data_IF_489764762080
#
_entry.id   IF_489764762080
#
_cell.length_a   1.000
_cell.length_b   1.000
_cell.length_c   1.000
_cell.angle_alpha   90.00
_cell.angle_beta   90.00
_cell.angle_gamma   90.00
#
_symmetry.space_group_name_H-M   'P 1'
#
loop_
_entity.id
_entity.type
_entity.pdbx_description
1 polymer ?
#
# COMPACT_ATOMS: atom_id res chain seq x y z
N UNK A 1 23.29 -6.01 -29.94
CA UNK A 1 23.24 -6.81 -28.57
C UNK A 1 21.60 -6.26 -28.04
N UNK A 2 20.69 -7.06 -27.79
CA UNK A 2 20.03 -6.09 -27.31
C UNK A 2 18.95 -6.95 -25.51
N UNK A 3 19.94 -7.54 -25.35
CA UNK A 3 19.95 -8.06 -23.63
C UNK A 3 20.80 -7.24 -22.79
N UNK A 4 20.50 -5.99 -22.50
CA UNK A 4 20.56 -5.47 -21.59
C UNK A 4 19.77 -3.95 -21.16
N UNK A 5 18.73 -3.89 -21.82
CA UNK A 5 17.77 -3.04 -21.34
C UNK A 5 17.15 -2.79 -20.05
N UNK A 6 17.11 -4.04 -18.88
CA UNK A 6 16.44 -3.87 -18.03
C UNK A 6 16.67 -5.50 -17.42
N UNK A 7 18.01 -5.59 -16.75
CA UNK A 7 18.19 -6.66 -15.95
C UNK A 7 17.13 -7.15 -14.73
N UNK A 8 17.20 -8.03 -14.46
CA UNK A 8 16.12 -8.02 -13.16
C UNK A 8 14.81 -7.76 -13.26
N UNK A 9 14.66 -6.92 -14.37
CA UNK A 9 12.99 -6.60 -14.52
C UNK A 9 12.37 -7.85 -15.10
N UNK A 10 11.18 -7.71 -14.63
CA UNK A 10 9.76 -8.44 -15.27
C UNK A 10 9.86 -8.34 -17.23
N UNK A 11 9.97 -6.85 -17.32
CA UNK A 11 9.96 -6.77 -18.76
C UNK A 11 10.70 -7.44 -19.83
N UNK A 12 12.12 -8.36 -18.92
CA UNK A 12 12.93 -9.22 -19.10
C UNK A 12 12.76 -10.47 -20.34
N UNK A 13 11.43 -11.10 -19.44
CA UNK A 13 10.74 -12.12 -19.66
C UNK A 13 9.62 -11.99 -21.13
N UNK A 14 9.24 -10.60 -21.67
CA UNK A 14 9.25 -9.87 -22.36
C UNK A 14 9.76 -9.68 -24.02
N UNK A 15 11.28 -9.82 -23.60
CA UNK A 15 12.11 -9.65 -24.77
C UNK A 15 12.28 -8.43 -25.08
N UNK A 16 12.07 -7.13 -23.63
CA UNK A 16 11.56 -5.65 -24.37
C UNK A 16 10.78 -4.88 -24.17
N UNK A 17 9.76 -5.86 -24.94
CA UNK A 17 8.36 -5.61 -25.06
C UNK A 17 6.89 -5.07 -23.97
N UNK A 18 6.87 -4.35 -23.55
CA UNK A 18 6.01 -3.77 -22.79
C UNK A 18 4.51 -4.04 -22.83
N UNK A 19 4.51 -5.08 -23.64
CA UNK A 19 3.41 -5.59 -24.08
C UNK A 19 2.83 -7.33 -24.24
N UNK A 20 2.33 -7.63 -23.08
CA UNK A 20 1.59 -9.22 -23.04
C UNK A 20 0.45 -9.02 -22.64
N UNK A 21 -0.53 -10.08 -23.24
CA UNK A 21 -2.10 -10.02 -23.63
C UNK A 21 -2.28 -11.87 -23.29
N UNK A 22 -3.08 -12.15 -22.30
CA UNK A 22 -3.95 -13.39 -22.66
C UNK A 22 -5.52 -13.30 -22.29
N UNK A 23 -6.18 -14.35 -22.62
CA UNK A 23 -7.49 -14.44 -22.12
C UNK A 23 -7.64 -13.95 -21.05
N UNK A 24 -8.90 -13.57 -20.41
CA UNK A 24 -8.86 -13.74 -19.06
C UNK A 24 -9.39 -15.41 -18.21
N UNK A 25 -9.79 -16.32 -19.21
CA UNK A 25 -9.65 -17.60 -18.77
C UNK A 25 -8.25 -18.04 -18.46
N UNK A 26 -7.37 -18.37 -19.63
CA UNK A 26 -6.09 -19.00 -19.36
C UNK A 26 -5.06 -18.24 -18.19
N UNK A 27 -5.68 -16.91 -17.97
CA UNK A 27 -4.65 -15.87 -16.67
C UNK A 27 -5.87 -16.32 -15.40
N UNK A 28 -7.13 -16.46 -15.49
CA UNK A 28 -7.55 -17.00 -13.97
C UNK A 28 -6.91 -18.75 -13.73
N UNK A 29 -6.92 -19.43 -14.87
CA UNK A 29 -6.51 -20.46 -14.93
C UNK A 29 -4.81 -20.92 -14.39
N UNK A 30 -3.86 -20.05 -14.92
CA UNK A 30 -2.59 -19.74 -14.83
C UNK A 30 -2.43 -19.51 -13.23
N UNK A 31 -3.23 -18.12 -12.67
CA UNK A 31 -2.64 -18.02 -11.26
C UNK A 31 -3.96 -18.88 -10.28
N UNK A 32 -4.71 -19.54 -10.54
CA UNK A 32 -5.72 -20.41 -9.77
C UNK A 32 -4.74 -21.78 -9.44
N UNK A 33 -3.84 -22.46 -10.63
CA UNK A 33 -3.00 -23.22 -10.58
C UNK A 33 -1.62 -23.07 -9.94
N UNK A 34 -1.68 -21.76 -9.36
CA UNK A 34 -0.75 -20.95 -8.36
C UNK A 34 -1.34 -20.19 -6.72
N UNK A 35 -2.22 -21.13 -6.40
CA UNK A 35 -3.12 -20.88 -5.63
C UNK A 35 -2.14 -20.93 -3.78
N UNK A 36 -1.14 -21.64 -3.39
CA UNK A 36 -0.62 -21.85 -2.31
C UNK A 36 0.73 -20.51 -2.48
N UNK A 37 0.72 -20.01 -3.54
CA UNK A 37 2.30 -18.82 -3.84
C UNK A 37 1.54 -17.11 -4.22
N UNK A 38 0.77 -17.21 -4.55
CA UNK A 38 0.04 -16.15 -4.61
C UNK A 38 -1.15 -15.80 -3.58
N UNK A 39 -0.57 -14.20 -2.44
CA UNK A 39 -1.76 -14.36 -1.42
C UNK A 39 -2.80 -13.04 -1.90
N UNK A 40 -2.29 -12.13 -2.95
CA UNK A 40 -3.03 -11.07 -3.32
C UNK A 40 -2.80 -10.91 -4.78
N UNK A 41 -4.20 -10.54 -5.51
CA UNK A 41 -4.24 -10.32 -6.66
C UNK A 41 -4.77 -8.75 -6.70
N UNK A 42 -4.33 -7.53 -7.60
CA UNK A 42 -5.17 -6.62 -7.78
C UNK A 42 -5.45 -6.40 -9.25
N UNK A 43 -6.93 -6.14 -9.34
CA UNK A 43 -7.51 -6.11 -10.79
C UNK A 43 -7.29 -4.92 -11.22
N UNK A 44 -6.46 -4.02 -11.40
CA UNK A 44 -6.77 -2.82 -12.53
C UNK A 44 -8.06 -2.74 -13.61
N UNK A 45 -8.98 -2.61 -13.06
CA UNK A 45 -10.59 -2.82 -13.80
C UNK A 45 -10.61 -1.83 -15.36
N UNK A 46 -9.82 -0.94 -15.62
CA UNK A 46 -9.36 0.14 -16.63
C UNK A 46 -10.84 0.91 -17.13
N UNK A 47 -11.73 1.05 -16.41
CA UNK A 47 -12.77 1.98 -16.40
C UNK A 47 -12.76 3.49 -16.58
N UNK A 48 -13.74 3.98 -17.65
CA UNK A 48 -13.78 5.24 -17.68
C UNK A 48 -15.09 6.08 -17.44
N UNK A 49 -15.40 6.14 -16.11
CA UNK A 49 -16.56 6.68 -15.62
C UNK A 49 -17.07 8.14 -16.04
N UNK A 50 -15.99 8.69 -16.99
CA UNK A 50 -16.47 9.87 -18.06
C UNK A 50 -17.57 9.49 -19.05
N UNK A 51 -17.03 8.05 -19.68
CA UNK A 51 -17.58 7.91 -20.57
C UNK A 51 -18.45 6.58 -20.73
N UNK A 52 -18.94 5.61 -19.48
CA UNK A 52 -19.84 5.23 -19.57
C UNK A 52 -21.04 5.50 -18.61
N UNK A 53 -22.36 5.40 -19.26
CA UNK A 53 -23.40 5.39 -18.00
C UNK A 53 -23.62 4.48 -16.87
N UNK A 54 -24.15 4.71 -15.93
CA UNK A 54 -24.63 3.83 -14.84
C UNK A 54 -24.94 2.51 -15.27
N UNK A 55 -25.20 2.20 -16.24
CA UNK A 55 -25.85 0.24 -16.37
C UNK A 55 -24.37 0.49 -16.77
N UNK A 56 -23.98 0.75 -17.92
CA UNK A 56 -22.56 0.47 -18.46
C UNK A 56 -21.15 -0.40 -17.48
N UNK A 57 -21.30 0.80 -16.20
CA UNK A 57 -20.45 0.35 -14.89
C UNK A 57 -20.95 -0.79 -14.26
N UNK A 58 -22.36 -0.65 -14.49
CA UNK A 58 -23.25 -2.14 -13.61
C UNK A 58 -22.58 -3.20 -13.76
N UNK A 59 -22.51 -3.29 -15.29
CA UNK A 59 -22.26 -4.31 -16.32
C UNK A 59 -21.24 -4.50 -15.92
N UNK A 60 -20.52 -3.68 -16.35
CA UNK A 60 -18.90 -3.97 -16.13
C UNK A 60 -18.46 -4.67 -14.31
N UNK A 61 -19.14 -3.85 -13.33
CA UNK A 61 -19.25 -4.48 -12.15
C UNK A 61 -19.72 -6.06 -11.64
N UNK A 62 -20.75 -6.52 -12.71
CA UNK A 62 -20.97 -7.96 -12.40
C UNK A 62 -20.16 -8.91 -13.49
N UNK A 63 -19.12 -8.49 -14.39
CA UNK A 63 -18.48 -8.98 -15.17
C UNK A 63 -16.79 -9.35 -14.42
N UNK A 64 -16.53 -8.48 -13.24
CA UNK A 64 -15.32 -8.56 -12.73
C UNK A 64 -15.60 -9.71 -11.67
N UNK A 65 -17.17 -9.13 -11.18
CA UNK A 65 -17.13 -9.89 -9.97
C UNK A 65 -17.33 -11.94 -10.41
N UNK A 66 -17.98 -11.64 -11.81
CA UNK A 66 -18.14 -13.23 -12.45
C UNK A 66 -16.57 -13.71 -12.64
N UNK A 67 -15.71 -13.23 -12.59
CA UNK A 67 -14.47 -13.47 -13.46
C UNK A 67 -14.07 -13.98 -11.72
N UNK A 68 -14.14 -12.90 -10.62
CA UNK A 68 -13.46 -13.20 -9.60
C UNK A 68 -14.45 -14.35 -8.52
N UNK A 69 -15.42 -14.73 -8.81
CA UNK A 69 -16.01 -15.88 -8.83
C UNK A 69 -15.42 -17.00 -9.45
N UNK A 70 -15.10 -16.78 -10.41
CA UNK A 70 -14.47 -17.95 -11.48
C UNK A 70 -13.31 -17.92 -11.02
N UNK A 71 -12.54 -17.46 -10.37
CA UNK A 71 -10.77 -17.16 -9.76
C UNK A 71 -10.88 -18.82 -8.51
N UNK A 72 -12.06 -17.79 -7.73
CA UNK A 72 -12.10 -18.86 -6.27
C UNK A 72 -12.67 -20.31 -6.85
N UNK A 73 -13.70 -20.62 -7.82
CA UNK A 73 -13.84 -22.06 -7.76
C UNK A 73 -12.96 -22.68 -8.48
N UNK A 74 -11.68 -21.93 -9.55
CA UNK A 74 -10.42 -22.86 -9.46
C UNK A 74 -9.76 -22.74 -8.61
N UNK A 75 -9.82 -22.59 -7.06
CA UNK A 75 -8.94 -22.72 -6.17
C UNK A 75 -7.96 -21.56 -5.51
N UNK A 76 -8.60 -20.82 -5.47
CA UNK A 76 -7.86 -19.45 -5.39
C UNK A 76 -7.80 -19.54 -4.17
N UNK A 77 -7.02 -19.04 -3.53
CA UNK A 77 -7.07 -18.86 -1.83
C UNK A 77 -6.48 -17.80 -1.00
N UNK A 78 -5.95 -16.66 -1.68
CA UNK A 78 -5.52 -15.19 -1.88
C UNK A 78 -6.76 -14.60 -1.93
N UNK A 79 -6.56 -13.10 -1.51
CA UNK A 79 -7.09 -11.92 -2.00
C UNK A 79 -7.48 -11.41 -3.01
N UNK A 80 -8.24 -10.65 -3.59
CA UNK A 80 -8.68 -9.68 -4.82
C UNK A 80 -9.10 -8.18 -4.31
N UNK A 81 -8.09 -7.95 -4.83
CA UNK A 81 -8.50 -6.20 -4.49
C UNK A 81 -9.00 -5.78 -6.07
N UNK A 82 -10.26 -5.57 -6.08
CA UNK A 82 -10.70 -4.14 -7.44
C UNK A 82 -10.46 -3.25 -7.19
N UNK A 83 -9.79 -2.96 -8.48
CA UNK A 83 -9.71 -1.07 -8.03
C UNK A 83 -10.33 -0.89 -9.76
N UNK A 84 -10.72 0.56 -9.49
CA UNK A 84 -11.33 1.33 -10.54
C UNK A 84 -9.98 2.56 -10.43
N UNK A 85 -9.82 3.19 -11.93
CA UNK A 85 -8.63 4.12 -12.07
C UNK A 85 -8.85 5.46 -11.23
N UNK A 86 -9.83 5.80 -11.24
CA UNK A 86 -10.10 7.14 -10.56
C UNK A 86 -11.65 7.77 -10.08
N UNK A 87 -11.83 8.67 -9.21
CA UNK A 87 -12.90 8.88 -8.57
C UNK A 87 -14.15 8.70 -9.30
N UNK A 88 -13.75 9.69 -10.93
CA UNK A 88 -15.18 9.28 -11.64
C UNK A 88 -15.59 7.95 -11.89
N UNK A 89 -15.50 6.35 -11.35
CA UNK A 89 -15.28 5.13 -11.53
C UNK A 89 -16.13 4.73 -9.89
N UNK A 90 -16.47 5.39 -8.87
CA UNK A 90 -16.92 5.32 -8.06
C UNK A 90 -17.97 4.87 -7.95
N UNK A 91 -18.99 4.88 -9.07
CA UNK A 91 -20.35 4.13 -8.88
C UNK A 91 -19.96 2.43 -9.41
N UNK A 92 -19.02 2.14 -9.82
CA UNK A 92 -18.42 0.91 -10.27
C UNK A 92 -18.15 -0.06 -9.11
N UNK A 93 -16.97 1.17 -8.21
CA UNK A 93 -16.61 0.54 -7.12
C UNK A 93 -17.99 0.27 -5.96
N UNK A 94 -18.71 1.16 -6.02
CA UNK A 94 -19.94 0.51 -4.87
C UNK A 94 -20.74 -0.34 -5.73
N UNK A 95 -20.79 -0.32 -6.84
CA UNK A 95 -21.52 -1.93 -7.67
C UNK A 95 -20.70 -3.14 -7.35
N UNK A 96 -19.69 -3.17 -7.44
CA UNK A 96 -18.80 -4.50 -6.79
C UNK A 96 -18.63 -4.57 -5.57
N UNK A 97 -18.94 -3.81 -4.40
CA UNK A 97 -18.82 -4.00 -3.21
C UNK A 97 -19.83 -4.21 -2.93
N UNK A 98 -21.12 -3.89 -3.29
CA UNK A 98 -22.52 -4.97 -3.11
C UNK A 98 -22.66 -6.03 -4.24
N UNK A 99 -22.42 -6.10 -5.06
CA UNK A 99 -22.37 -7.82 -5.74
C UNK A 99 -21.69 -8.78 -4.84
N UNK A 100 -20.78 -8.43 -3.79
CA UNK A 100 -19.45 -8.99 -3.21
C UNK A 100 -19.61 -8.79 -2.03
N UNK A 101 -20.58 -8.71 -1.24
CA UNK A 101 -21.24 -8.51 -0.20
C UNK A 101 -20.50 -9.82 1.16
N UNK A 102 -21.04 -10.66 0.90
CA UNK A 102 -20.60 -11.56 1.13
C UNK A 102 -19.63 -12.96 1.13
N UNK A 103 -18.52 -11.74 -0.01
CA UNK A 103 -17.16 -11.99 0.72
C UNK A 103 -15.72 -11.43 0.83
N UNK A 104 -15.52 -12.26 2.31
CA UNK A 104 -14.57 -11.42 3.24
C UNK A 104 -13.31 -11.18 2.26
N UNK A 105 -12.87 -11.97 1.20
CA UNK A 105 -12.04 -12.08 0.35
C UNK A 105 -11.68 -10.87 -0.75
N UNK A 106 -12.72 -9.82 -1.14
CA UNK A 106 -13.08 -9.36 -2.39
C UNK A 106 -12.44 -7.54 -1.31
N UNK A 107 -11.84 -7.04 -1.99
CA UNK A 107 -11.63 -5.60 -1.40
C UNK A 107 -11.50 -4.39 -2.60
N UNK A 108 -11.47 -3.20 -2.44
CA UNK A 108 -12.08 -2.20 -3.16
C UNK A 108 -10.80 -1.29 -2.90
N UNK A 109 -10.45 -0.44 -3.91
CA UNK A 109 -9.63 0.67 -4.12
C UNK A 109 -9.45 1.93 -5.20
N UNK A 110 -9.50 2.63 -5.25
CA UNK A 110 -9.63 3.70 -6.41
C UNK A 110 -7.76 4.15 -6.02
N UNK A 111 -7.12 4.54 -7.36
CA UNK A 111 -5.34 4.14 -7.71
C UNK A 111 -4.87 5.18 -8.22
N UNK A 112 -5.71 5.72 -9.02
CA UNK A 112 -4.32 6.84 -9.79
C UNK A 112 -4.48 8.26 -9.36
N UNK A 113 -5.54 8.73 -8.39
CA UNK A 113 -5.49 9.84 -7.51
C UNK A 113 -4.50 10.33 -7.31
N UNK A 114 -3.10 9.66 -7.20
CA UNK A 114 -1.75 10.48 -6.81
C UNK A 114 -1.67 11.10 -5.24
N UNK A 115 -1.81 12.20 -5.24
CA UNK A 115 -1.24 12.83 -3.95
C UNK A 115 -2.80 13.72 -3.23
N UNK A 116 -3.96 12.75 -4.03
CA UNK A 116 -5.28 13.23 -3.82
C UNK A 116 -5.96 12.21 -2.88
N UNK A 117 -5.18 11.89 -1.78
CA UNK A 117 -5.45 10.79 -0.73
C UNK A 117 -6.73 11.59 -0.19
N UNK A 118 -7.06 12.44 0.31
CA UNK A 118 -8.11 12.98 0.77
C UNK A 118 -9.62 12.38 0.17
N UNK A 119 -9.41 12.77 -1.31
CA UNK A 119 -10.57 12.55 -2.16
C UNK A 119 -10.78 11.40 -2.12
N UNK A 120 -9.66 10.46 -2.42
CA UNK A 120 -9.76 8.98 -2.40
C UNK A 120 -10.35 8.24 -1.29
N UNK A 121 -9.76 8.63 -0.14
CA UNK A 121 -10.19 7.97 1.07
C UNK A 121 -11.83 8.57 1.82
N UNK A 122 -12.17 9.63 1.10
CA UNK A 122 -13.48 10.02 1.19
C UNK A 122 -14.37 9.41 -0.30
N UNK A 123 -14.20 9.04 -1.09
CA UNK A 123 -14.39 8.04 -1.85
C UNK A 123 -14.67 6.01 -1.35
N UNK A 124 -13.57 5.85 -0.52
CA UNK A 124 -13.76 4.90 0.18
C UNK A 124 -14.27 4.58 1.36
N UNK A 125 -14.62 6.19 2.02
CA UNK A 125 -15.42 5.55 3.34
C UNK A 125 -16.84 5.81 3.03
N UNK A 126 -17.02 5.91 1.55
CA UNK A 126 -18.68 6.07 0.93
C UNK A 126 -19.19 4.44 0.89
N UNK A 127 -18.34 3.67 0.71
CA UNK A 127 -18.41 2.48 0.07
C UNK A 127 -19.00 1.83 1.11
N UNK A 128 -20.46 0.91 1.10
CA UNK A 128 -20.95 0.79 2.10
C UNK A 128 -20.49 -0.84 2.02
N UNK A 129 -18.75 -1.21 2.32
CA UNK A 129 -18.21 -1.96 2.75
C UNK A 129 -17.21 -1.75 3.35
N UNK A 130 -16.44 -2.43 4.71
CA UNK A 130 -15.19 -2.26 5.77
C UNK A 130 -14.04 -3.03 4.85
N UNK A 131 -13.97 -3.30 3.89
CA UNK A 131 -13.05 -4.55 2.49
C UNK A 131 -12.12 -3.04 1.82
N UNK A 132 -11.42 -1.89 2.99
CA UNK A 132 -11.16 -1.06 1.92
C UNK A 132 -9.42 -1.00 2.03
N UNK A 133 -8.83 -0.61 0.91
CA UNK A 133 -7.40 -0.79 0.30
C UNK A 133 -7.59 0.80 -0.19
N UNK A 134 -6.47 1.46 0.41
CA UNK A 134 -5.44 2.80 -0.09
C UNK A 134 -4.74 1.91 -1.27
N UNK A 135 -5.00 2.66 -2.55
CA UNK A 135 -4.00 2.67 -3.65
C UNK A 135 -3.09 3.71 -4.02
N UNK A 136 -2.14 4.26 -4.20
CA UNK A 136 -1.43 5.40 -4.39
C UNK A 136 -0.47 5.33 -5.56
N UNK A 137 -0.37 6.11 -7.00
CA UNK A 137 0.53 5.99 -7.23
C UNK A 137 1.29 6.99 -8.37
N UNK A 138 2.22 6.62 -8.98
CA UNK A 138 2.55 7.61 -10.46
C UNK A 138 3.19 6.76 -11.27
N UNK A 139 3.92 6.68 -12.86
CA UNK A 139 4.42 6.11 -13.36
C UNK A 139 6.37 6.28 -12.77
N UNK A 140 6.84 4.93 -13.29
CA UNK A 140 8.37 5.56 -12.34
C UNK A 140 8.96 5.97 -12.70
N UNK A 141 8.42 6.45 -14.17
CA UNK A 141 9.25 8.23 -14.67
C UNK A 141 8.77 9.15 -14.36
N UNK A 142 7.85 9.49 -13.49
CA UNK A 142 7.28 11.04 -12.91
C UNK A 142 8.24 11.22 -11.86
N UNK A 143 7.78 12.32 -11.41
CA UNK A 143 8.22 13.08 -9.81
C UNK A 143 7.84 12.29 -8.64
N UNK A 144 7.47 11.58 -8.35
CA UNK A 144 6.85 10.85 -7.44
C UNK A 144 5.22 10.75 -6.64
N UNK A 145 5.54 10.44 -5.44
CA UNK A 145 4.77 10.80 -4.33
C UNK A 145 4.62 11.86 -3.87
N UNK A 146 4.58 12.80 -3.21
CA UNK A 146 4.23 13.62 -2.11
C UNK A 146 4.74 12.84 -0.58
N UNK A 147 5.67 13.35 0.26
CA UNK A 147 6.09 12.87 1.59
C UNK A 147 4.66 13.03 2.00
N UNK A 148 4.06 13.86 2.57
CA UNK A 148 2.64 13.88 3.48
C UNK A 148 2.07 12.21 2.96
N UNK A 149 1.47 12.14 1.55
CA UNK A 149 0.62 10.91 1.03
C UNK A 149 1.07 9.93 1.71
N UNK A 150 2.52 9.80 2.14
CA UNK A 150 2.71 8.79 3.01
C UNK A 150 2.63 8.65 4.02
N UNK A 151 2.74 9.65 4.65
CA UNK A 151 2.72 9.82 5.86
C UNK A 151 0.95 9.60 6.60
N UNK A 152 -0.05 9.93 5.40
CA UNK A 152 -1.07 10.57 5.10
C UNK A 152 -1.91 8.80 5.61
N UNK A 153 -1.24 8.29 4.29
CA UNK A 153 -1.77 6.40 4.21
C UNK A 153 -1.10 5.89 5.50
N UNK A 154 -0.15 5.88 5.96
CA UNK A 154 0.41 5.44 6.92
C UNK A 154 -0.57 5.16 8.17
N UNK A 155 -1.08 6.87 8.43
CA UNK A 155 -1.71 7.05 9.99
C UNK A 155 -3.41 6.14 9.59
N UNK A 156 -3.87 6.31 8.41
CA UNK A 156 -5.19 6.33 8.35
C UNK A 156 -5.13 4.64 7.31
N UNK A 157 -4.39 3.77 7.37
CA UNK A 157 -3.72 2.23 7.31
C UNK A 157 -4.29 1.70 8.93
N UNK A 158 -4.28 2.75 9.88
CA UNK A 158 -4.91 1.96 11.41
C UNK A 158 -6.17 2.33 11.40
N UNK A 159 -7.12 2.14 10.66
CA UNK A 159 -8.74 1.93 10.88
C UNK A 159 -9.80 2.39 9.68
N UNK A 160 -8.86 3.17 8.75
CA UNK A 160 -9.86 3.57 7.79
C UNK A 160 -9.60 2.84 6.43
N UNK A 161 -8.71 2.12 6.29
CA UNK A 161 -8.22 1.28 5.20
C UNK A 161 -7.80 0.03 5.84
N UNK A 162 -7.51 -0.98 5.55
CA UNK A 162 -7.50 -2.37 5.75
C UNK A 162 -5.56 -2.93 5.57
N UNK A 163 -5.43 -1.60 4.50
CA UNK A 163 -3.81 -2.25 3.57
C UNK A 163 -3.92 -0.61 2.65
N UNK A 164 -2.60 0.21 2.70
CA UNK A 164 -2.35 0.72 2.03
C UNK A 164 -1.02 0.03 0.92
N UNK A 165 -1.10 0.68 -0.59
CA UNK A 165 -0.16 0.39 -1.41
C UNK A 165 0.62 1.42 -2.44
N UNK A 166 1.84 1.66 -2.66
CA UNK A 166 2.27 2.13 -3.51
C UNK A 166 2.57 1.17 -4.94
N UNK A 167 2.21 2.46 -5.55
CA UNK A 167 2.80 1.99 -7.29
C UNK A 167 3.58 3.40 -8.15
N UNK A 168 4.14 2.84 -9.00
CA UNK A 168 4.99 1.55 -9.38
C UNK A 168 6.38 2.53 -8.89
N UNK A 169 7.31 1.45 -8.02
CA UNK A 169 8.51 1.65 -7.29
C UNK A 169 9.42 0.61 -7.96
N UNK A 170 10.38 1.14 -8.53
CA UNK A 170 11.97 0.58 -9.13
C UNK A 170 13.02 0.75 -8.60
N UNK A 171 13.08 1.68 -8.00
CA UNK A 171 15.03 2.48 -7.62
C UNK A 171 14.72 1.39 -5.83
N UNK A 172 15.63 0.95 -5.28
CA UNK A 172 15.90 0.24 -4.45
C UNK A 172 15.65 1.39 -3.16
N UNK A 173 16.23 2.90 -3.13
CA UNK A 173 16.23 4.01 -2.01
C UNK A 173 14.89 3.95 -2.15
N UNK A 174 13.88 4.28 -3.26
CA UNK A 174 12.72 4.63 -3.18
C UNK A 174 11.48 3.17 -2.09
N UNK A 175 12.11 1.82 -2.73
CA UNK A 175 11.46 0.86 -1.96
C UNK A 175 11.80 0.63 -0.48
N UNK A 176 13.22 1.07 -0.19
CA UNK A 176 13.30 1.32 1.34
C UNK A 176 12.43 2.16 2.46
N UNK A 177 12.21 3.61 1.45
CA UNK A 177 11.42 4.64 1.94
C UNK A 177 9.82 3.97 1.99
N UNK A 178 9.41 3.41 1.00
CA UNK A 178 8.27 2.91 0.95
C UNK A 178 7.56 1.86 2.00
N UNK A 179 8.33 0.48 2.33
CA UNK A 179 8.47 -0.26 3.12
C UNK A 179 8.25 0.05 5.09
N UNK A 180 8.56 1.68 5.15
CA UNK A 180 8.22 2.24 6.33
C UNK A 180 6.93 2.93 6.23
N UNK A 181 6.24 3.18 5.63
CA UNK A 181 5.09 3.88 5.13
C UNK A 181 3.59 2.80 4.23
N UNK A 182 3.58 1.40 3.57
CA UNK A 182 2.77 0.95 2.91
C UNK A 182 2.97 -0.53 3.61
N UNK A 183 2.46 -1.09 3.53
CA UNK A 183 1.76 -2.58 3.33
C UNK A 183 2.08 -3.68 1.90
N UNK A 184 1.76 -2.58 1.04
CA UNK A 184 1.80 -3.54 -0.49
C UNK A 184 2.99 -2.77 -1.33
N UNK A 185 3.89 -3.36 -1.94
CA UNK A 185 4.83 -2.48 -3.01
C UNK A 185 4.61 -3.25 -4.57
N UNK A 186 4.27 -2.10 -5.72
CA UNK A 186 3.80 -2.75 -6.61
C UNK A 186 5.40 -2.22 -7.41
N UNK A 187 6.35 -3.47 -8.08
CA UNK A 187 7.25 -2.86 -8.88
C UNK A 187 7.41 -3.61 -10.24
N UNK A 188 8.26 -3.30 -10.79
CA UNK A 188 8.98 -4.30 -12.05
C UNK A 188 10.21 -4.92 -11.94
N UNK A 189 10.87 -4.91 -10.45
CA UNK A 189 11.96 -5.33 -9.72
C UNK A 189 11.56 -6.29 -8.95
N UNK A 190 10.69 -7.12 -8.80
CA UNK A 190 10.56 -8.08 -7.39
C UNK A 190 11.50 -8.62 -6.92
N UNK A 191 12.61 -9.36 -7.39
CA UNK A 191 13.75 -9.39 -7.12
C UNK A 191 14.12 -8.57 -5.98
N UNK A 192 14.76 -7.24 -6.52
CA UNK A 192 15.25 -6.34 -5.91
C UNK A 192 14.17 -6.31 -4.68
N UNK A 193 13.23 -5.71 -4.74
CA UNK A 193 12.19 -5.61 -3.42
C UNK A 193 12.12 -6.94 -2.44
N UNK A 194 12.78 -8.28 -2.97
CA UNK A 194 12.97 -9.00 -2.09
C UNK A 194 14.29 -8.82 -0.99
N UNK A 195 14.99 -8.39 -2.03
CA UNK A 195 16.23 -8.14 -0.57
C UNK A 195 16.36 -7.50 -0.34
N UNK A 196 15.08 -5.67 -0.31
CA UNK A 196 14.79 -4.96 0.56
C UNK A 196 14.19 -5.49 1.77
N UNK A 197 13.01 -6.37 1.61
CA UNK A 197 12.69 -6.72 2.35
C UNK A 197 13.16 -7.93 3.57
N UNK A 198 14.03 -8.70 2.95
CA UNK A 198 15.07 -9.19 3.48
C UNK A 198 15.85 -8.95 4.41
N UNK A 199 16.69 -7.16 4.18
CA UNK A 199 17.43 -6.48 4.79
C UNK A 199 16.59 -6.23 5.89
N UNK A 200 15.26 -5.80 5.49
CA UNK A 200 14.64 -4.90 6.94
C UNK A 200 13.57 -5.82 7.68
N UNK A 201 14.02 -7.14 7.60
CA UNK A 201 13.33 -8.67 8.26
C UNK A 201 11.49 -8.78 8.00
N UNK A 202 11.27 -8.44 7.13
CA UNK A 202 10.08 -7.87 6.69
C UNK A 202 9.66 -8.99 5.75
N UNK A 203 9.14 -10.25 6.35
CA UNK A 203 8.21 -11.42 5.53
C UNK A 203 7.13 -11.01 4.83
N UNK A 204 7.12 -11.55 3.66
CA UNK A 204 5.98 -11.71 2.38
C UNK A 204 4.64 -12.05 3.01
N UNK A 205 3.29 -11.71 2.43
CA UNK A 205 2.46 -12.49 3.16
C UNK A 205 2.12 -14.15 2.32
N UNK A 206 1.40 -14.64 3.24
CA UNK A 206 0.63 -15.73 2.89
C UNK A 206 -0.65 -15.33 2.23
N UNK A 207 -0.92 -16.63 1.54
CA UNK A 207 -2.29 -16.71 0.66
C UNK A 207 -3.38 -16.82 2.13
N UNK A 208 -3.09 -17.11 3.33
CA UNK A 208 -3.84 -17.35 4.47
C UNK A 208 -4.08 -16.10 4.88
N UNK A 209 -3.08 -14.98 4.67
CA UNK A 209 -2.71 -13.83 5.52
C UNK A 209 -4.38 -12.80 5.08
N UNK A 210 -4.66 -12.43 6.19
CA UNK A 210 -6.24 -11.84 6.20
C UNK A 210 -5.85 -9.80 6.23
N UNK A 211 -6.02 -9.60 5.20
CA UNK A 211 -6.65 -7.58 5.33
C UNK A 211 -7.50 -7.39 6.36
N UNK A 212 -7.12 -7.01 7.33
CA UNK A 212 -8.21 -6.48 8.56
C UNK A 212 -9.42 -5.64 7.59
N UNK A 213 -10.79 -5.35 8.33
CA UNK A 213 -11.44 -4.79 7.21
C UNK A 213 -11.64 -3.11 8.55
N UNK A 214 -11.83 -2.03 7.12
CA UNK A 214 -11.78 -1.03 7.97
C UNK A 214 -12.54 -1.11 9.72
N UNK A 215 -12.18 -0.05 10.32
CA UNK A 215 -12.96 -0.30 12.00
C UNK A 215 -13.40 1.22 12.25
N UNK A 216 -13.01 2.40 11.39
CA UNK A 216 -13.25 3.60 11.24
C UNK A 216 -13.68 4.66 9.87
N UNK A 217 -14.47 5.51 9.85
CA UNK A 217 -14.73 6.09 9.01
C UNK A 217 -14.28 7.51 9.13
N UNK A 218 -13.68 8.15 10.49
CA UNK A 218 -13.14 8.97 10.51
C UNK A 218 -11.20 9.38 9.59
N UNK A 219 -11.33 10.16 8.91
CA UNK A 219 -10.32 10.62 8.04
C UNK A 219 -9.28 11.41 8.64
N UNK A 220 -7.72 10.81 8.74
CA UNK A 220 -7.42 11.93 9.33
C UNK A 220 -6.30 12.80 8.18
N UNK A 221 -6.78 13.97 8.51
CA UNK A 221 -6.30 14.81 7.41
C UNK A 221 -5.15 15.24 7.49
N UNK A 222 -4.59 15.35 8.57
CA UNK A 222 -3.30 15.77 9.20
C UNK A 222 -2.35 14.82 9.79
N UNK A 223 -1.36 14.66 9.86
CA UNK A 223 -0.23 14.08 9.96
C UNK A 223 0.05 14.63 11.29
N UNK A 224 -0.49 13.31 12.39
CA UNK A 224 0.28 13.91 14.07
C UNK A 224 1.96 13.72 14.24
N UNK A 225 2.23 14.76 14.90
CA UNK A 225 3.40 15.37 15.08
C UNK A 225 4.15 14.67 16.22
N UNK A 226 5.17 14.03 15.56
CA UNK A 226 6.22 13.73 16.70
C UNK A 226 7.34 14.19 16.51
N UNK A 227 8.06 14.44 17.56
CA UNK A 227 9.55 15.80 16.68
C UNK A 227 10.65 15.53 18.07
N UNK A 228 12.00 15.79 17.85
CA UNK A 228 13.12 15.38 18.07
C UNK A 228 14.16 16.68 18.58
N UNK A 229 14.74 16.59 20.23
CA UNK A 229 15.45 17.49 20.34
C UNK A 229 16.89 16.97 19.94
N UNK A 230 18.32 18.28 19.70
CA UNK A 230 19.54 17.82 19.52
C UNK A 230 19.93 17.47 21.00
N UNK A 231 20.78 17.05 21.18
CA UNK A 231 21.96 16.65 22.05
C UNK A 231 23.21 16.39 21.29
N UNK A 232 24.63 16.17 22.25
CA UNK A 232 26.06 16.20 21.95
C UNK A 232 26.00 14.98 22.06
N UNK A 233 26.25 14.38 20.60
CA UNK A 233 26.04 12.61 20.25
C UNK A 233 25.10 12.24 19.26
N UNK A 234 23.94 13.35 19.07
CA UNK A 234 22.78 12.62 18.28
C UNK A 234 21.50 13.49 18.81
N UNK A 235 19.83 12.70 18.58
CA UNK A 235 18.85 13.15 18.37
C UNK A 235 18.17 12.14 19.88
N UNK A 236 17.43 13.31 20.46
CA UNK A 236 16.08 12.30 21.41
C UNK A 236 14.82 12.88 21.02
N UNK A 237 14.08 11.82 21.58
CA UNK A 237 12.72 12.34 21.49
C UNK A 237 12.43 13.25 22.30
N UNK A 238 11.80 14.42 21.71
CA UNK A 238 11.16 15.39 22.40
C UNK A 238 9.76 15.40 22.74
N UNK A 239 8.93 14.81 21.52
CA UNK A 239 7.22 14.59 21.49
C UNK A 239 7.33 13.37 21.06
N UNK A 240 7.00 12.07 21.37
CA UNK A 240 6.35 10.58 21.52
C UNK A 240 5.46 10.81 20.35
N UNK A 241 5.59 9.75 19.28
CA UNK A 241 4.21 9.44 18.27
C UNK A 241 3.15 8.61 19.15
N UNK A 242 2.54 9.07 18.05
CA UNK A 242 0.74 8.03 18.87
C UNK A 242 0.82 7.20 18.82
N UNK A 243 0.00 6.33 19.67
CA UNK A 243 -0.11 4.47 19.58
C UNK A 243 -0.21 3.97 18.55
N UNK A 244 1.04 3.26 18.31
CA UNK A 244 0.63 2.12 17.10
C UNK A 244 1.84 2.61 15.88
N UNK A 245 2.50 4.07 16.38
CA UNK A 245 3.42 4.54 15.69
C UNK A 245 4.69 4.76 16.04
N UNK A 246 6.33 5.02 15.12
CA UNK A 246 7.05 5.11 15.84
C UNK A 246 7.72 6.81 15.44
N UNK A 247 8.55 7.65 16.36
CA UNK A 247 9.37 9.03 15.88
C UNK A 247 10.64 8.26 15.24
N UNK A 248 11.29 8.62 13.85
CA UNK A 248 12.20 8.79 13.21
C UNK A 248 12.88 9.89 13.29
N UNK A 249 13.44 10.50 14.27
CA UNK A 249 14.77 11.29 14.52
C UNK A 249 15.52 11.52 13.05
N UNK A 250 15.88 12.56 13.15
CA UNK A 250 16.99 12.70 12.35
C UNK A 250 17.37 14.32 12.69
N UNK A 251 19.36 13.98 12.37
CA UNK A 251 19.75 15.31 12.56
C UNK A 251 20.05 16.51 11.04
N UNK A 252 19.46 17.18 11.32
CA UNK A 252 18.49 18.19 9.78
C UNK A 252 19.79 19.19 10.01
N UNK A 253 21.16 19.57 10.90
CA UNK A 253 22.09 20.21 10.42
C UNK A 253 22.00 21.45 11.31
N UNK A 254 23.31 22.23 11.34
CA UNK A 254 22.70 23.12 12.66
C UNK A 254 22.58 23.44 14.29
N UNK A 255 23.33 21.71 14.44
CA UNK A 255 22.59 21.64 16.25
C UNK A 255 20.86 21.45 16.26
N UNK A 256 20.60 20.69 14.74
CA UNK A 256 18.93 20.57 15.63
C UNK A 256 18.28 19.38 14.71
N UNK A 257 17.88 18.43 15.48
CA UNK A 257 16.79 17.44 15.19
C UNK A 257 15.47 17.84 14.67
N UNK A 258 14.95 16.84 14.04
CA UNK A 258 13.50 16.97 13.53
C UNK A 258 12.98 15.16 13.43
N UNK A 259 11.58 15.15 14.31
CA UNK A 259 10.79 14.01 13.86
C UNK A 259 10.14 13.79 12.94
N UNK A 260 9.91 12.69 12.51
CA UNK A 260 9.07 12.31 11.45
C UNK A 260 8.19 10.92 12.01
N UNK A 261 7.00 11.00 11.45
CA UNK A 261 6.16 9.27 12.03
C UNK A 261 6.59 8.50 10.59
N UNK A 262 6.45 7.17 11.26
CA UNK A 262 7.14 6.05 10.60
C UNK A 262 6.39 4.58 11.19
N UNK A 263 6.35 4.02 10.03
CA UNK A 263 6.31 2.49 10.64
C UNK A 263 6.93 1.72 11.96
N UNK A 264 6.46 1.17 12.82
CA UNK A 264 7.30 0.31 13.98
C UNK A 264 8.33 -0.44 13.07
N UNK A 265 9.51 -0.51 14.10
CA UNK A 265 10.10 -1.82 13.51
C UNK A 265 9.63 -3.03 13.93
N UNK A 266 8.71 -2.92 15.25
CA UNK A 266 8.22 -3.86 15.90
C UNK A 266 6.75 -3.81 16.27
N UNK A 267 5.82 -3.81 15.65
CA UNK A 267 4.66 -3.65 16.12
C UNK A 267 3.86 -3.84 17.20
N UNK A 268 3.90 -5.05 17.94
CA UNK A 268 3.92 -5.54 18.82
C UNK A 268 4.93 -5.44 20.23
N UNK A 269 5.40 -4.55 20.14
CA UNK A 269 6.40 -3.88 21.21
C UNK A 269 5.80 -2.94 21.78
N UNK A 270 5.89 -3.05 23.44
CA UNK A 270 5.29 -1.22 24.16
C UNK A 270 5.75 -0.54 23.89
N UNK A 271 6.89 -0.67 23.35
CA UNK A 271 7.38 0.56 22.40
C UNK A 271 6.61 1.31 21.47
N UNK A 272 6.04 1.02 20.61
CA UNK A 272 5.00 0.66 19.58
C UNK A 272 3.84 1.07 20.13
N UNK A 273 3.02 0.20 20.88
CA UNK A 273 2.01 0.08 21.52
C UNK A 273 1.61 1.44 22.19
N UNK A 274 2.62 2.02 23.08
CA UNK A 274 2.51 3.27 23.71
C UNK A 274 3.62 3.82 23.83
N UNK A 275 4.41 4.33 22.80
CA UNK A 275 5.22 5.31 22.83
C UNK A 275 5.70 5.99 23.66
N UNK A 276 6.54 6.14 24.34
CA UNK A 276 7.51 7.28 24.83
C UNK A 276 8.54 8.19 24.19
N UNK A 277 8.96 9.12 25.16
CA UNK A 277 10.21 9.67 24.93
C UNK A 277 11.65 8.61 25.13
N UNK A 278 11.32 8.13 25.27
CA UNK A 278 12.77 6.89 25.51
C UNK A 278 13.44 6.32 24.58
N UNK A 279 15.11 5.86 24.49
CA UNK A 279 15.70 5.68 23.54
C UNK A 279 15.42 4.19 23.33
N UNK A 280 14.24 3.23 23.98
CA UNK A 280 13.85 2.15 23.24
C UNK A 280 12.15 2.24 22.15
N UNK A 281 11.63 3.84 22.04
CA UNK A 281 10.88 4.16 21.50
C UNK A 281 11.44 4.89 20.25
N UNK A 282 12.57 5.62 19.94
CA UNK A 282 13.21 6.27 19.16
C UNK A 282 13.88 5.25 18.44
N UNK A 283 14.50 3.79 18.78
CA UNK A 283 14.77 3.02 18.15
C UNK A 283 13.24 1.89 17.35
N UNK A 284 12.21 1.98 17.73
CA UNK A 284 11.25 1.48 17.01
C UNK A 284 11.02 2.14 15.34
N UNK A 285 11.91 3.46 15.73
CA UNK A 285 11.74 4.27 13.95
C UNK A 285 12.74 3.79 13.17
N UNK A 286 13.59 3.44 13.79
CA UNK A 286 15.13 3.79 13.22
C UNK A 286 15.89 4.85 12.85
N UNK A 287 15.90 5.81 13.13
CA UNK A 287 16.10 7.27 13.45
C UNK A 287 17.76 7.02 14.09
N UNK A 288 18.37 8.49 14.21
CA UNK A 288 19.34 8.66 14.73
C UNK A 288 18.65 8.88 16.90
N UNK A 289 19.38 8.16 16.98
CA UNK A 289 18.80 8.07 18.60
C UNK A 289 20.38 8.70 19.57
N UNK A 290 21.29 9.02 19.07
CA UNK A 290 22.23 9.19 20.09
C UNK A 290 22.35 10.10 20.91
N UNK A 291 20.77 11.11 21.19
CA UNK A 291 21.44 11.72 22.41
C UNK A 291 20.49 11.47 23.30
N UNK A 292 20.46 9.87 23.43
CA UNK A 292 20.10 9.37 24.98
C UNK A 292 21.48 9.06 25.64
N UNK A 293 21.62 9.56 26.63
CA UNK A 293 22.88 9.34 27.68
C UNK A 293 22.02 9.38 29.25
#
# INVERSE_FOLDING_TARGET
MPYALFPNSVCSQLEGRCKALSSIRSLLEHIASRHNKIALLVIDSKIDGTKMDITALKNAASKVILSVKTLYSLGFLGKVIIGAPKLDALEYVKEVARLSENMDSVYFTIDLEKNNIQGTLEALVSIPNKNRVYGTGISACAPGIADNTYKLALVNNAGVVGLSYLWTIDKRSSMVKAIRYFGGIMTNYPADLTKVLTDAEISLAKPSFKIPPATSTAIRETVPPCDCNYHSGGCSISKASPPGLACKCRYAGTWTCRGSITSCKKPSSVSCKTPTKSIKSCLEGGGDCGGYR
#
